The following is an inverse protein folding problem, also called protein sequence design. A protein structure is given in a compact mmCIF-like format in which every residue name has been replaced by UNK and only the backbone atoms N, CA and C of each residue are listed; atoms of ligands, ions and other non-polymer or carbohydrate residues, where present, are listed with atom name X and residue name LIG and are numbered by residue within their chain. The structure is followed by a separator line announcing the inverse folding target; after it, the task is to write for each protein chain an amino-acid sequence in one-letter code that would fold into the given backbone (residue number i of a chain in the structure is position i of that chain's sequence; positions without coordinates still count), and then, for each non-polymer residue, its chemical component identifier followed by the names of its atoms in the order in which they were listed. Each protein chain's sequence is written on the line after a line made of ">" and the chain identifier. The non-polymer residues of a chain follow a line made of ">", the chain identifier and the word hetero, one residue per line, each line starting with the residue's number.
data_IF_836966667911
#
_entry.id   IF_836966667911
#
_cell.length_a   1.000
_cell.length_b   1.000
_cell.length_c   1.000
_cell.angle_alpha   90.00
_cell.angle_beta   90.00
_cell.angle_gamma   90.00
#
_symmetry.space_group_name_H-M   'P 1'
#
loop_
_entity.id
_entity.type
_entity.pdbx_description
1 polymer ?
#
# COMPACT_ATOMS: atom_id res chain seq x y z
N UNK A 1 -7.99 -64.84 5.18
CA UNK A 1 -9.62 -64.70 6.09
C UNK A 1 -10.03 -63.43 7.00
N UNK A 2 -10.37 -62.67 6.33
CA UNK A 2 -11.53 -62.04 6.82
C UNK A 2 -11.99 -62.05 8.36
N UNK A 3 -12.43 -60.83 8.50
CA UNK A 3 -13.02 -59.83 8.42
C UNK A 3 -12.79 -58.32 9.18
N UNK A 4 -13.35 -57.43 8.64
CA UNK A 4 -13.44 -55.94 8.72
C UNK A 4 -14.39 -55.90 9.25
N UNK A 5 -14.78 -55.00 10.71
CA UNK A 5 -15.69 -54.93 11.06
C UNK A 5 -16.10 -53.29 11.63
N UNK A 6 -17.47 -53.43 10.11
CA UNK A 6 -17.78 -52.17 9.99
C UNK A 6 -18.46 -51.34 11.23
N UNK A 7 -18.12 -50.13 11.98
CA UNK A 7 -19.00 -49.63 12.47
C UNK A 7 -19.87 -48.93 11.81
N UNK A 8 -21.27 -49.07 11.48
CA UNK A 8 -22.36 -48.30 11.09
C UNK A 8 -22.30 -47.02 12.42
N UNK A 9 -22.88 -45.96 11.80
CA UNK A 9 -22.62 -44.74 13.06
C UNK A 9 -24.11 -44.16 12.27
N UNK A 10 -25.36 -44.42 12.38
CA UNK A 10 -26.95 -44.14 11.84
C UNK A 10 -26.83 -43.06 12.67
N UNK A 11 -26.92 -41.77 11.75
CA UNK A 11 -27.40 -40.40 12.20
C UNK A 11 -28.33 -39.79 10.85
N UNK A 12 -29.13 -39.89 11.46
CA UNK A 12 -30.92 -40.13 10.72
C UNK A 12 -31.32 -38.45 11.36
N UNK A 13 -31.78 -37.72 10.48
CA UNK A 13 -31.86 -36.36 10.54
C UNK A 13 -31.89 -35.36 11.49
N UNK A 14 -31.46 -33.84 10.75
CA UNK A 14 -32.50 -32.88 11.04
C UNK A 14 -31.80 -32.18 9.81
N UNK A 15 -32.58 -31.78 8.93
CA UNK A 15 -32.95 -30.91 8.01
C UNK A 15 -33.63 -29.53 8.05
N UNK A 16 -32.91 -28.51 8.33
CA UNK A 16 -33.44 -26.96 8.50
C UNK A 16 -32.72 -26.14 7.58
N UNK A 17 -33.68 -26.10 6.13
CA UNK A 17 -33.03 -25.24 5.33
C UNK A 17 -32.46 -23.52 5.75
N UNK A 18 -31.19 -23.98 5.64
CA UNK A 18 -30.71 -22.60 6.01
C UNK A 18 -31.33 -21.24 4.46
N UNK A 19 -31.79 -19.99 5.14
CA UNK A 19 -32.00 -19.38 3.89
C UNK A 19 -30.94 -18.78 2.95
N UNK A 20 -31.44 -18.81 1.90
CA UNK A 20 -30.55 -18.34 0.14
C UNK A 20 -30.14 -17.34 0.31
N UNK A 21 -29.53 -16.49 1.14
CA UNK A 21 -28.93 -15.01 1.24
C UNK A 21 -27.70 -15.36 1.39
N UNK A 22 -26.57 -16.29 0.90
CA UNK A 22 -25.36 -15.96 1.00
C UNK A 22 -24.78 -14.64 1.28
N UNK A 23 -24.05 -14.36 2.42
CA UNK A 23 -23.79 -13.26 2.93
C UNK A 23 -22.93 -13.22 2.05
N UNK A 24 -22.16 -11.72 1.31
CA UNK A 24 -21.09 -12.06 0.76
C UNK A 24 -19.81 -12.46 1.94
N UNK A 25 -18.98 -13.26 2.10
CA UNK A 25 -17.42 -13.50 2.56
C UNK A 25 -17.32 -12.37 1.98
N UNK A 26 -17.10 -11.14 2.26
CA UNK A 26 -15.71 -10.30 2.04
C UNK A 26 -14.19 -10.64 2.64
N UNK A 27 -13.94 -11.17 1.01
CA UNK A 27 -12.46 -11.97 1.17
C UNK A 27 -11.39 -11.18 1.35
N UNK A 28 -11.25 -10.95 2.91
CA UNK A 28 -10.10 -10.45 3.45
C UNK A 28 -9.17 -11.06 3.81
N UNK A 29 -8.81 -10.96 2.06
CA UNK A 29 -7.50 -11.85 2.22
C UNK A 29 -5.98 -10.93 3.02
N UNK A 30 -6.23 -10.77 3.99
CA UNK A 30 -4.83 -9.88 4.62
C UNK A 30 -3.77 -10.96 4.50
N UNK A 31 -2.76 -11.22 3.66
CA UNK A 31 -1.94 -11.46 3.45
C UNK A 31 -1.91 -12.17 2.02
N UNK A 32 -1.27 -11.50 0.85
CA UNK A 32 -1.01 -11.91 -0.13
C UNK A 32 0.18 -11.49 -0.28
N UNK A 33 1.13 -12.51 -0.21
CA UNK A 33 2.56 -12.18 -0.43
C UNK A 33 2.34 -11.90 -2.09
N UNK A 34 3.70 -10.46 -2.30
CA UNK A 34 3.40 -9.30 -3.41
C UNK A 34 4.04 -10.50 -4.78
N UNK A 35 4.18 -11.50 -4.62
CA UNK A 35 4.93 -12.53 -5.65
C UNK A 35 3.88 -13.01 -6.68
N UNK A 36 2.50 -13.59 -6.19
CA UNK A 36 1.61 -14.11 -7.09
C UNK A 36 0.77 -13.62 -8.29
N UNK A 37 0.42 -12.11 -8.62
CA UNK A 37 -0.09 -11.46 -9.59
C UNK A 37 0.59 -11.57 -10.68
N UNK A 38 0.15 -12.41 -11.79
CA UNK A 38 0.49 -12.66 -13.09
C UNK A 38 -0.68 -11.64 -13.75
N UNK A 39 -1.33 -10.58 -13.56
CA UNK A 39 -1.80 -9.08 -13.87
C UNK A 39 -1.08 -8.24 -13.89
N UNK A 40 -1.37 -7.18 -14.35
CA UNK A 40 -0.63 -5.38 -15.06
C UNK A 40 -1.38 -5.12 -13.56
N UNK A 41 -0.43 -4.77 -13.07
CA UNK A 41 -0.43 -3.80 -11.80
C UNK A 41 -1.47 -2.92 -11.72
N UNK A 42 -2.73 -2.95 -10.48
CA UNK A 42 -3.77 -1.52 -10.51
C UNK A 42 -2.62 -0.96 -9.99
N UNK A 43 -3.85 0.30 -9.58
CA UNK A 43 -3.28 1.91 -8.83
C UNK A 43 -2.63 2.05 -7.68
N UNK A 44 -3.53 0.31 -6.67
CA UNK A 44 -2.98 0.49 -5.57
C UNK A 44 -1.94 -0.11 -5.22
N UNK A 45 -1.90 -1.19 -6.69
CA UNK A 45 -0.26 -2.20 -6.01
C UNK A 45 1.05 -0.83 -6.61
N UNK A 46 1.12 -0.52 -7.29
CA UNK A 46 1.77 0.80 -7.70
C UNK A 46 2.23 1.94 -6.52
N UNK A 47 1.35 1.82 -5.85
CA UNK A 47 1.52 2.74 -4.69
C UNK A 47 1.82 1.60 -3.45
N UNK A 48 1.53 0.79 -3.28
CA UNK A 48 1.92 0.26 -2.22
C UNK A 48 3.51 -0.60 -2.86
N UNK A 49 4.19 -1.15 -3.91
CA UNK A 49 4.76 -1.39 -4.61
C UNK A 49 5.97 -0.17 -3.96
N UNK A 50 5.43 1.33 -4.61
CA UNK A 50 6.68 2.49 -4.19
C UNK A 50 6.62 2.73 -2.78
N UNK A 51 5.52 2.20 -1.98
CA UNK A 51 5.66 3.08 -0.33
C UNK A 51 6.67 1.08 0.30
N UNK A 52 6.70 0.33 -0.46
CA UNK A 52 7.70 -0.80 0.27
C UNK A 52 9.14 -0.80 -0.10
N UNK A 53 9.35 0.19 -0.94
CA UNK A 53 10.72 0.61 -1.35
C UNK A 53 10.76 1.27 -0.25
N UNK A 54 10.29 1.77 0.46
CA UNK A 54 10.78 2.91 1.84
C UNK A 54 11.45 1.73 3.24
N UNK A 55 11.19 0.71 2.70
CA UNK A 55 11.86 -0.28 4.00
C UNK A 55 13.07 -0.73 3.69
N UNK A 56 14.31 -0.10 4.73
CA UNK A 56 15.47 0.21 4.27
C UNK A 56 16.33 -0.86 4.78
N UNK A 57 15.54 -2.07 5.76
CA UNK A 57 15.75 -3.02 6.13
C UNK A 57 15.64 -4.54 6.12
N UNK A 58 15.26 -5.10 4.50
CA UNK A 58 14.43 -5.62 4.51
C UNK A 58 14.76 -7.48 5.65
N UNK A 59 16.03 -7.48 5.81
CA UNK A 59 15.89 -8.51 6.56
C UNK A 59 15.30 -8.15 8.29
N UNK A 60 15.08 -7.35 8.77
CA UNK A 60 14.77 -7.22 10.44
C UNK A 60 12.83 -6.86 10.25
N UNK A 61 12.65 -6.87 8.88
CA UNK A 61 11.19 -6.42 9.00
C UNK A 61 10.33 -6.72 7.52
N UNK A 62 9.60 -7.40 7.99
CA UNK A 62 8.41 -7.30 6.04
C UNK A 62 7.67 -6.23 6.05
N UNK A 63 8.01 -5.33 6.84
CA UNK A 63 7.16 -3.76 6.66
C UNK A 63 8.20 -2.54 6.44
N UNK A 64 7.38 -1.68 6.27
CA UNK A 64 8.22 0.08 6.76
C UNK A 64 7.36 0.36 8.29
N UNK A 65 8.37 0.31 8.98
CA UNK A 65 8.61 1.13 10.69
C UNK A 65 8.30 2.41 10.15
N UNK A 66 7.83 3.45 11.40
CA UNK A 66 7.22 4.29 11.65
C UNK A 66 8.60 5.52 11.57
N UNK A 67 10.49 5.08 11.91
CA UNK A 67 11.37 5.91 11.83
C UNK A 67 11.84 5.95 10.53
N UNK A 68 11.79 4.89 9.90
CA UNK A 68 11.87 4.08 8.00
C UNK A 68 11.24 5.26 7.47
N UNK A 69 9.66 5.35 7.83
CA UNK A 69 8.81 6.46 7.20
C UNK A 69 8.87 7.84 7.14
N UNK A 70 9.16 8.15 8.77
CA UNK A 70 9.54 9.52 9.21
C UNK A 70 10.81 10.19 8.45
N UNK A 71 11.81 9.19 8.13
CA UNK A 71 13.00 9.55 8.44
C UNK A 71 13.06 10.27 6.42
N UNK A 72 12.21 9.00 5.31
CA UNK A 72 12.03 9.82 3.77
C UNK A 72 11.27 10.71 4.20
N UNK A 73 10.03 10.88 5.00
CA UNK A 73 9.45 12.19 4.97
C UNK A 73 10.55 13.09 5.29
N UNK A 74 11.36 13.55 6.11
CA UNK A 74 11.60 14.45 6.76
C UNK A 74 12.46 14.79 5.21
N UNK A 75 13.14 13.13 5.30
CA UNK A 75 14.47 13.79 3.64
C UNK A 75 13.87 14.65 2.59
N UNK A 76 12.62 13.95 2.09
CA UNK A 76 11.83 14.71 1.40
C UNK A 76 11.14 16.04 1.30
N UNK A 77 10.83 16.53 2.43
CA UNK A 77 10.35 17.55 3.01
C UNK A 77 11.40 18.39 3.47
N UNK A 78 12.45 18.67 3.24
CA UNK A 78 13.67 18.90 3.62
C UNK A 78 14.23 19.37 1.91
N UNK A 79 14.58 17.97 1.50
CA UNK A 79 14.78 18.45 -0.38
C UNK A 79 13.76 19.82 -1.06
N UNK A 80 12.51 19.66 -0.34
CA UNK A 80 11.45 20.36 -1.05
C UNK A 80 11.59 21.88 -0.07
N UNK A 81 11.78 22.25 0.61
CA UNK A 81 11.52 23.33 1.48
C UNK A 81 13.07 24.27 1.19
N UNK A 82 14.05 23.52 1.04
CA UNK A 82 15.74 23.90 0.34
C UNK A 82 15.34 24.42 -0.90
N UNK A 83 14.05 23.76 -2.01
CA UNK A 83 13.95 24.50 -3.02
C UNK A 83 13.11 25.69 -2.95
N UNK A 84 11.94 25.40 -2.07
CA UNK A 84 11.26 27.05 -1.75
C UNK A 84 12.25 27.90 -1.26
N UNK A 85 12.82 27.89 -0.40
CA UNK A 85 13.68 29.05 0.82
C UNK A 85 14.86 29.55 -0.14
N UNK A 86 14.37 30.22 -0.96
CA UNK A 86 15.48 30.61 -1.78
C UNK A 86 16.89 31.65 -1.43
N UNK A 87 16.10 32.07 -0.03
CA UNK A 87 17.33 33.14 0.87
C UNK A 87 17.68 32.65 1.62
N UNK A 88 17.82 31.12 2.04
CA UNK A 88 18.11 29.92 2.76
C UNK A 88 18.38 30.83 4.77
N UNK A 89 17.47 31.71 4.91
CA UNK A 89 17.00 31.67 5.78
C UNK A 89 16.20 30.69 6.90
N UNK A 90 15.80 29.70 6.23
CA UNK A 90 15.09 28.67 7.10
C UNK A 90 13.47 29.18 7.03
N UNK A 91 12.77 30.02 6.44
CA UNK A 91 11.56 30.74 6.35
C UNK A 91 11.30 30.32 5.08
N UNK A 92 9.73 30.24 4.55
CA UNK A 92 9.75 30.32 3.19
C UNK A 92 8.66 31.17 3.08
N UNK A 93 9.13 32.33 2.63
CA UNK A 93 7.72 33.40 2.61
C UNK A 93 6.63 33.39 1.45
N UNK A 94 5.75 34.35 1.56
CA UNK A 94 5.18 34.11 0.23
C UNK A 94 5.18 34.53 -0.90
N UNK A 95 6.13 35.47 -1.36
CA UNK A 95 7.05 35.64 -2.42
C UNK A 95 7.69 34.33 -3.01
N UNK A 96 8.54 33.97 -2.06
CA UNK A 96 9.22 32.74 -2.30
C UNK A 96 8.48 31.73 -2.93
N UNK A 97 7.00 31.47 -2.25
CA UNK A 97 6.54 30.15 -2.84
C UNK A 97 6.04 30.38 -3.71
N UNK A 98 5.35 31.82 -4.44
CA UNK A 98 4.91 32.13 -5.66
C UNK A 98 5.73 31.91 -6.86
N UNK A 99 6.95 32.59 -6.42
CA UNK A 99 8.34 32.11 -7.50
C UNK A 99 8.55 30.98 -7.71
N UNK A 100 8.77 29.68 -6.98
CA UNK A 100 8.73 28.32 -6.98
C UNK A 100 7.73 27.61 -8.01
N UNK A 101 6.76 28.20 -7.28
CA UNK A 101 5.20 27.79 -7.93
C UNK A 101 5.10 28.39 -9.29
N UNK A 102 5.42 29.39 -9.80
CA UNK A 102 5.53 29.87 -11.16
C UNK A 102 6.49 29.15 -12.33
N UNK A 103 7.93 28.26 -11.41
CA UNK A 103 8.80 28.10 -12.19
C UNK A 103 8.50 26.60 -12.17
N UNK A 104 8.07 26.31 -11.10
CA UNK A 104 7.35 24.29 -11.66
C UNK A 104 5.84 24.52 -12.58
N UNK A 105 4.71 25.10 -12.57
CA UNK A 105 4.12 25.37 -13.81
C UNK A 105 4.43 25.77 -14.95
N UNK A 106 5.79 26.69 -14.98
CA UNK A 106 6.57 26.67 -16.40
C UNK A 106 7.22 25.97 -17.03
N UNK A 107 7.61 25.47 -15.89
CA UNK A 107 8.27 23.68 -16.65
C UNK A 107 7.03 22.33 -16.82
N UNK A 108 6.29 22.20 -16.67
CA UNK A 108 5.05 21.12 -16.29
C UNK A 108 4.46 22.07 -17.97
N UNK A 109 3.92 23.30 -18.73
CA UNK A 109 3.12 23.55 -19.74
C UNK A 109 4.60 24.05 -20.71
N UNK A 110 6.09 23.85 -20.40
CA UNK A 110 7.13 23.85 -21.71
C UNK A 110 7.11 22.34 -22.27
N UNK A 111 6.72 21.19 -21.59
CA UNK A 111 6.63 20.02 -21.98
C UNK A 111 5.53 19.54 -23.38
N UNK A 112 4.26 20.80 -22.97
CA UNK A 112 3.36 20.26 -23.99
C UNK A 112 3.05 21.08 -25.12
N UNK A 113 4.39 21.69 -25.78
CA UNK A 113 4.33 22.52 -26.83
C UNK A 113 5.55 21.93 -28.17
#
# INVERSE_FOLDING_TARGET
>A
MMQASKLIVLILGLMVAAPAWAEPQTDLDVAGTLDERNGPMTATDKIVDQFMKLNLNPDASDGVDFEEFQSMVIERATARFAKMDANGNGEVTADEYRTFWNNQKAQYYRLKR
#
